data_IF_963129588366
#
_entry.id   IF_963129588366
#
_cell.length_a   1.000
_cell.length_b   1.000
_cell.length_c   1.000
_cell.angle_alpha   90.00
_cell.angle_beta   90.00
_cell.angle_gamma   90.00
#
_symmetry.space_group_name_H-M   'P 1'
#
loop_
_entity.id
_entity.type
_entity.pdbx_description
1 polymer ?
#
# COMPACT_ATOMS: atom_id res chain seq x y z
N UNK A 1 31.45 32.23 -5.89
CA UNK A 1 32.28 32.51 -7.11
C UNK A 1 31.30 33.45 -8.14
N UNK A 2 32.33 34.50 -8.32
CA UNK A 2 31.53 36.02 -8.49
C UNK A 2 31.50 35.44 -9.99
N UNK A 3 30.06 36.15 -10.52
CA UNK A 3 29.64 36.02 -11.75
C UNK A 3 30.11 36.69 -12.75
N UNK A 4 31.16 36.87 -14.06
CA UNK A 4 31.44 37.31 -14.35
C UNK A 4 30.47 37.75 -15.79
N UNK A 5 30.19 38.89 -16.20
CA UNK A 5 28.73 39.30 -17.01
C UNK A 5 29.25 40.30 -17.81
N UNK A 6 29.34 39.66 -19.56
CA UNK A 6 29.95 40.07 -20.90
C UNK A 6 29.03 41.11 -21.11
N UNK A 7 28.39 42.36 -21.65
CA UNK A 7 27.66 43.35 -21.99
C UNK A 7 28.47 44.37 -23.09
N UNK A 8 27.72 44.30 -24.25
CA UNK A 8 28.32 45.67 -24.88
C UNK A 8 28.13 46.39 -24.00
N UNK A 9 28.88 47.91 -24.32
CA UNK A 9 29.10 49.27 -23.70
C UNK A 9 28.13 50.29 -23.73
N UNK A 10 27.33 49.71 -24.94
CA UNK A 10 25.75 50.48 -24.76
C UNK A 10 24.72 49.51 -24.02
N UNK A 11 24.66 48.37 -24.24
CA UNK A 11 24.08 47.98 -23.24
C UNK A 11 24.67 48.22 -21.32
N UNK A 12 25.75 48.45 -21.60
CA UNK A 12 26.22 48.42 -20.00
C UNK A 12 25.63 49.95 -19.12
N UNK A 13 25.89 50.98 -20.87
CA UNK A 13 25.40 51.91 -19.91
C UNK A 13 23.68 51.71 -19.57
N UNK A 14 22.52 51.34 -20.45
CA UNK A 14 21.37 51.16 -20.06
C UNK A 14 21.03 50.53 -18.91
N UNK A 15 21.61 49.65 -18.33
CA UNK A 15 21.79 48.84 -17.73
C UNK A 15 22.20 49.74 -15.96
N UNK A 16 23.13 50.33 -16.08
CA UNK A 16 23.42 51.41 -15.36
C UNK A 16 22.41 52.62 -14.60
N UNK A 17 21.45 52.80 -15.44
CA UNK A 17 20.56 53.68 -15.35
C UNK A 17 19.56 52.96 -14.73
N UNK A 18 19.44 51.19 -14.95
CA UNK A 18 17.73 51.05 -14.33
C UNK A 18 17.73 50.89 -12.92
N UNK A 19 16.84 51.11 -12.03
CA UNK A 19 16.79 51.01 -10.56
C UNK A 19 16.73 49.23 -10.61
N UNK A 20 17.36 48.55 -10.16
CA UNK A 20 17.38 46.83 -9.74
C UNK A 20 16.69 46.59 -8.41
N UNK A 21 16.07 47.61 -7.94
CA UNK A 21 15.04 47.34 -6.81
C UNK A 21 13.83 46.77 -7.67
N UNK A 22 13.09 48.14 -8.35
CA UNK A 22 12.22 48.71 -9.14
C UNK A 22 12.29 47.14 -10.32
N UNK A 23 13.15 46.95 -10.90
CA UNK A 23 12.98 45.24 -11.86
C UNK A 23 12.96 44.29 -10.94
N UNK A 24 13.11 43.58 -9.79
CA UNK A 24 13.15 42.78 -8.25
C UNK A 24 11.78 42.95 -8.35
N UNK A 25 11.26 43.94 -7.68
CA UNK A 25 9.54 44.33 -7.23
C UNK A 25 8.27 43.99 -8.41
N UNK A 26 8.99 44.52 -9.18
CA UNK A 26 8.11 44.49 -10.75
C UNK A 26 8.06 42.89 -11.14
N UNK A 27 9.01 41.80 -10.51
CA UNK A 27 8.66 40.13 -11.42
C UNK A 27 8.63 39.73 -10.36
N UNK A 28 8.87 40.04 -9.03
CA UNK A 28 7.98 39.30 -7.75
C UNK A 28 7.15 38.68 -7.89
N UNK A 29 5.78 39.14 -8.40
CA UNK A 29 4.79 38.67 -8.00
C UNK A 29 4.73 37.52 -9.79
N UNK A 30 5.72 37.73 -10.79
CA UNK A 30 5.72 36.62 -11.85
C UNK A 30 6.47 35.60 -11.07
N UNK A 31 7.64 35.75 -10.16
CA UNK A 31 8.13 34.73 -9.78
C UNK A 31 7.07 33.80 -8.74
N UNK A 32 6.26 34.65 -7.59
CA UNK A 32 5.37 33.93 -6.82
C UNK A 32 4.14 33.53 -7.67
N UNK A 33 3.72 33.62 -8.84
CA UNK A 33 2.71 33.18 -9.81
C UNK A 33 3.07 31.72 -10.05
N UNK A 34 4.72 31.47 -10.40
CA UNK A 34 5.48 30.35 -10.92
C UNK A 34 5.20 29.90 -9.71
N UNK A 35 5.96 29.87 -8.86
CA UNK A 35 5.64 29.22 -7.37
C UNK A 35 4.63 28.39 -7.12
N UNK A 36 3.76 29.25 -7.48
CA UNK A 36 2.47 28.73 -6.46
C UNK A 36 2.11 27.55 -7.76
N UNK A 37 2.45 27.76 -8.78
CA UNK A 37 1.59 27.30 -9.98
C UNK A 37 2.44 25.76 -9.68
N UNK A 38 3.92 25.84 -9.73
CA UNK A 38 4.84 24.97 -9.40
C UNK A 38 4.10 23.98 -8.07
N UNK A 39 3.95 24.72 -7.07
CA UNK A 39 3.70 23.67 -6.07
C UNK A 39 2.35 23.39 -6.04
N UNK A 40 1.45 23.98 -6.74
CA UNK A 40 0.31 22.95 -7.37
C UNK A 40 0.10 22.32 -8.01
N UNK A 41 0.59 22.04 -9.15
CA UNK A 41 1.55 20.71 -10.12
C UNK A 41 1.43 19.38 -9.13
N UNK A 42 2.39 20.15 -8.29
CA UNK A 42 3.33 19.24 -7.08
C UNK A 42 2.31 18.69 -6.07
N UNK A 43 1.63 19.18 -6.06
CA UNK A 43 0.20 18.71 -4.73
C UNK A 43 -0.31 17.64 -5.14
N UNK A 44 -1.16 18.02 -6.85
CA UNK A 44 -1.96 17.66 -7.94
C UNK A 44 -1.05 15.98 -8.05
N UNK A 45 -0.05 15.79 -8.21
CA UNK A 45 0.95 14.58 -8.77
C UNK A 45 0.95 13.83 -7.16
N UNK A 46 1.23 14.53 -6.03
CA UNK A 46 1.28 13.98 -4.67
C UNK A 46 -0.34 13.06 -4.30
N UNK A 47 -1.11 14.01 -4.59
CA UNK A 47 -2.58 13.43 -4.27
C UNK A 47 -2.43 12.25 -5.49
N UNK A 48 -2.16 12.35 -6.79
CA UNK A 48 -2.88 11.12 -7.43
C UNK A 48 -1.98 10.00 -6.88
N UNK A 49 -0.61 10.09 -6.44
CA UNK A 49 0.07 8.89 -6.19
C UNK A 49 -0.67 8.33 -4.97
N UNK A 50 -1.23 9.16 -4.00
CA UNK A 50 -1.86 8.73 -2.69
C UNK A 50 -3.27 8.04 -2.76
N UNK A 51 -4.35 8.37 -3.71
CA UNK A 51 -5.04 7.89 -4.78
C UNK A 51 -4.70 6.53 -5.02
N UNK A 52 -3.89 6.18 -5.82
CA UNK A 52 -3.31 5.02 -6.40
C UNK A 52 -3.02 3.91 -5.45
N UNK A 53 -2.18 4.87 -4.32
CA UNK A 53 -2.10 3.37 -2.97
C UNK A 53 -3.03 3.16 -2.47
N UNK A 54 -3.80 4.31 -1.83
CA UNK A 54 -4.99 3.61 -1.15
C UNK A 54 -5.81 2.78 -2.09
N UNK A 55 -6.60 2.74 -3.14
CA UNK A 55 -6.74 2.08 -3.77
C UNK A 55 -6.20 0.22 -4.07
N UNK A 56 -4.81 0.34 -3.95
CA UNK A 56 -4.02 -1.15 -4.02
C UNK A 56 -3.88 -1.13 -2.45
N UNK A 57 -4.16 -0.70 -1.46
CA UNK A 57 -4.52 -1.22 -0.31
C UNK A 57 -5.73 -1.66 -0.05
N UNK A 58 -6.99 -1.05 -0.43
CA UNK A 58 -7.90 -1.54 -0.58
C UNK A 58 -8.03 -2.80 -1.10
N UNK A 59 -7.67 -2.59 -2.44
CA UNK A 59 -8.08 -4.50 -3.04
C UNK A 59 -7.11 -5.86 -2.80
N UNK A 60 -6.07 -5.28 -1.68
CA UNK A 60 -5.42 -6.52 -0.63
C UNK A 60 -6.09 -6.58 0.46
N UNK A 61 -6.94 -5.01 0.68
CA UNK A 61 -7.53 -5.68 1.93
C UNK A 61 -8.71 -6.41 1.88
N UNK A 62 -9.21 -6.47 0.69
CA UNK A 62 -10.25 -7.29 -0.05
C UNK A 62 -10.27 -8.69 -0.13
N UNK A 63 -8.88 -9.31 -0.75
CA UNK A 63 -8.23 -9.93 -0.62
C UNK A 63 -8.06 -11.07 0.33
N UNK A 64 -7.13 -9.84 1.27
CA UNK A 64 -7.21 -10.79 2.86
C UNK A 64 -8.77 -11.06 3.44
N UNK A 65 -9.59 -10.06 3.23
CA UNK A 65 -10.53 -10.97 4.13
C UNK A 65 -11.41 -12.21 3.30
N UNK A 66 -11.58 -12.25 1.95
CA UNK A 66 -11.71 -13.37 1.49
C UNK A 66 -11.20 -14.82 1.51
N UNK A 67 -9.40 -14.39 1.29
CA UNK A 67 -8.54 -15.24 2.24
C UNK A 67 -8.98 -15.95 3.45
N UNK A 68 -9.45 -14.86 4.36
CA UNK A 68 -9.46 -15.22 6.50
C UNK A 68 -11.08 -15.78 6.15
N UNK A 69 -12.04 -15.68 5.18
CA UNK A 69 -13.11 -16.51 5.69
C UNK A 69 -13.15 -18.32 5.13
N UNK A 70 -12.39 -17.94 3.92
CA UNK A 70 -12.14 -19.12 3.39
C UNK A 70 -10.98 -20.21 4.27
N UNK A 71 -10.52 -19.85 5.10
CA UNK A 71 -9.45 -19.84 6.13
C UNK A 71 -10.54 -20.92 7.67
N UNK A 72 -11.25 -19.92 8.05
CA UNK A 72 -12.49 -19.99 8.82
C UNK A 72 -13.55 -21.22 8.30
N UNK A 73 -13.84 -21.33 7.00
CA UNK A 73 -14.80 -22.15 6.52
C UNK A 73 -13.74 -23.68 6.82
N UNK A 74 -12.23 -23.58 5.91
CA UNK A 74 -11.48 -25.10 6.01
C UNK A 74 -11.56 -25.60 7.99
N UNK A 75 -10.76 -24.39 8.26
CA UNK A 75 -11.07 -24.86 10.08
C UNK A 75 -12.18 -25.64 10.47
N UNK A 76 -13.52 -25.09 10.37
CA UNK A 76 -14.68 -25.61 10.89
C UNK A 76 -14.62 -26.93 10.08
N UNK A 77 -14.68 -27.22 8.94
CA UNK A 77 -14.67 -28.39 8.27
C UNK A 77 -14.02 -29.73 8.16
N UNK A 78 -12.41 -29.29 9.07
CA UNK A 78 -11.50 -29.73 9.62
C UNK A 78 -11.58 -30.53 11.21
N UNK A 79 -12.48 -29.44 11.71
CA UNK A 79 -13.13 -29.42 13.21
C UNK A 79 -14.10 -30.87 13.16
N UNK A 80 -14.73 -30.48 12.07
CA UNK A 80 -16.20 -31.40 11.68
C UNK A 80 -15.29 -33.01 11.33
N UNK A 81 -14.22 -32.93 10.54
CA UNK A 81 -14.00 -34.60 9.90
C UNK A 81 -13.07 -34.87 11.28
N UNK A 82 -12.29 -34.25 11.99
CA UNK A 82 -11.59 -34.87 13.23
C UNK A 82 -12.82 -35.51 14.00
N UNK A 83 -13.68 -34.60 14.05
CA UNK A 83 -14.42 -35.60 15.66
C UNK A 83 -15.31 -36.69 14.89
N UNK A 84 -16.00 -36.20 13.77
CA UNK A 84 -16.34 -37.96 13.11
C UNK A 84 -15.29 -39.13 13.21
N UNK A 85 -14.23 -38.72 12.53
CA UNK A 85 -12.76 -39.81 12.50
C UNK A 85 -12.51 -40.46 14.44
N UNK A 86 -12.92 -39.35 14.84
CA UNK A 86 -12.75 -39.89 16.35
C UNK A 86 -13.66 -40.63 17.14
N UNK A 87 -14.97 -40.27 16.63
CA UNK A 87 -15.75 -41.00 16.96
C UNK A 87 -16.06 -42.72 16.60
N UNK A 88 -15.88 -43.21 15.00
CA UNK A 88 -15.40 -43.79 14.19
C UNK A 88 -14.60 -44.37 14.31
N UNK A 89 -13.10 -44.47 15.01
CA UNK A 89 -12.38 -44.46 15.73
C UNK A 89 -12.52 -45.44 17.13
N UNK A 90 -13.25 -44.73 17.74
CA UNK A 90 -13.68 -45.32 19.45
C UNK A 90 -14.37 -46.34 19.01
N UNK A 91 -15.66 -46.85 17.94
CA UNK A 91 -16.55 -47.46 17.72
C UNK A 91 -15.66 -48.69 17.28
N UNK A 92 -14.83 -48.51 15.99
CA UNK A 92 -13.85 -49.70 15.77
C UNK A 92 -13.24 -50.24 16.76
N UNK A 93 -12.70 -49.60 17.58
CA UNK A 93 -11.85 -49.92 18.46
C UNK A 93 -13.04 -51.25 19.40
N UNK A 94 -13.69 -50.64 19.82
CA UNK A 94 -14.97 -51.51 20.74
C UNK A 94 -15.09 -52.83 19.93
N UNK A 95 -15.34 -52.75 18.45
CA UNK A 95 -15.90 -53.66 17.79
C UNK A 95 -14.42 -54.69 17.76
N UNK A 96 -13.53 -54.02 17.48
CA UNK A 96 -11.98 -54.70 17.84
C UNK A 96 -11.73 -56.01 19.34
N UNK A 97 -12.02 -54.81 20.22
CA UNK A 97 -11.85 -55.32 21.57
C UNK A 97 -12.94 -56.39 21.86
N UNK A 98 -14.31 -56.41 21.72
CA UNK A 98 -15.44 -57.50 21.21
C UNK A 98 -15.25 -58.86 20.43
N UNK A 99 -14.57 -58.78 19.15
CA UNK A 99 -14.01 -59.95 18.60
C UNK A 99 -13.10 -60.23 18.90
N UNK A 100 -12.07 -59.61 19.98
CA UNK A 100 -10.88 -60.37 20.43
C UNK A 100 -11.45 -61.26 21.68
N UNK A 101 -12.64 -61.13 22.30
CA UNK A 101 -12.92 -61.58 23.63
C UNK A 101 -13.85 -62.84 22.59
N UNK A 102 -14.09 -62.94 22.08
CA UNK A 102 -15.01 -63.62 21.21
C UNK A 102 -14.66 -64.80 20.76
N UNK A 103 -13.10 -64.34 19.69
CA UNK A 103 -11.89 -65.74 19.60
C UNK A 103 -11.30 -65.86 20.66
N UNK A 104 -11.28 -65.41 21.99
CA UNK A 104 -10.63 -65.72 23.15
C UNK A 104 -11.63 -66.59 23.84
N UNK A 105 -12.73 -66.76 23.88
CA UNK A 105 -13.99 -67.41 24.67
C UNK A 105 -14.23 -68.61 23.88
N UNK A 106 -13.60 -68.70 22.72
CA UNK A 106 -14.03 -70.13 21.53
C UNK A 106 -12.86 -70.75 21.53
N UNK A 107 -11.78 -70.40 22.13
CA UNK A 107 -10.23 -71.63 22.49
C UNK A 107 -10.26 -72.26 23.75
#
# INVERSE_FOLDING_TARGET
MPIEIRVEGRRFKELKEVDILELIESNLLKAERTLQAEREEFLLEKKAKLEEKLKEIEDELEELKIFYEKALKDKELMRNVREKLRKENEKLKRELEAKKHEINNKT
#
